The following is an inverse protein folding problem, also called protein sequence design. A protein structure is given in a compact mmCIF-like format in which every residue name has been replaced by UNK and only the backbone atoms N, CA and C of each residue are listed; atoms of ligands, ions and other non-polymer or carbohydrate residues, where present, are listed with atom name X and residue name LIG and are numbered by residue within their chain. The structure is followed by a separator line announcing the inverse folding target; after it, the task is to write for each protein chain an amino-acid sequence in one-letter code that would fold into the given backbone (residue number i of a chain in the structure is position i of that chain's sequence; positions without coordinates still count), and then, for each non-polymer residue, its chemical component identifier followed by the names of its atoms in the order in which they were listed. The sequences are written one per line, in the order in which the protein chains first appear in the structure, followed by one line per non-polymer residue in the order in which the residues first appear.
data_IF_454945903788
#
_entry.id   IF_454945903788
#
_cell.length_a   1.000
_cell.length_b   1.000
_cell.length_c   1.000
_cell.angle_alpha   90.00
_cell.angle_beta   90.00
_cell.angle_gamma   90.00
#
_symmetry.space_group_name_H-M   'P 1'
#
loop_
_entity.id
_entity.type
_entity.pdbx_description
1 polymer ?
#
# COMPACT_ATOMS: atom_id res chain seq x y z
N UNK A 1 39.68 28.44 -3.36
CA UNK A 1 40.03 26.92 -3.40
C UNK A 1 39.73 26.30 -2.54
N UNK A 2 38.30 25.59 -2.68
CA UNK A 2 37.48 24.74 -1.00
C UNK A 2 37.48 23.77 -2.22
N UNK A 3 37.82 22.50 -1.78
CA UNK A 3 37.77 21.28 -2.39
C UNK A 3 36.22 20.89 -2.04
N UNK A 4 34.94 20.30 -1.99
CA UNK A 4 34.15 19.65 -2.44
C UNK A 4 34.54 18.29 -1.77
N UNK A 5 34.12 17.83 -0.76
CA UNK A 5 34.15 16.43 -0.37
C UNK A 5 32.85 15.60 -0.46
N UNK A 6 32.57 14.95 -1.78
CA UNK A 6 31.37 13.63 -2.31
C UNK A 6 31.55 13.01 -1.27
N UNK A 7 30.70 12.69 -0.17
CA UNK A 7 29.89 12.00 0.09
C UNK A 7 29.51 11.08 -0.21
N UNK A 8 30.64 9.65 -0.44
CA UNK A 8 30.17 8.31 -0.68
C UNK A 8 28.54 7.77 -0.57
N UNK A 9 27.73 7.55 -1.23
CA UNK A 9 26.97 6.66 -0.97
C UNK A 9 26.78 5.22 -0.72
N UNK A 10 26.45 4.40 -0.05
CA UNK A 10 27.03 2.85 0.24
C UNK A 10 26.33 2.79 -0.41
N UNK A 11 26.67 1.86 -1.62
CA UNK A 11 25.44 1.17 -2.75
C UNK A 11 25.60 -0.22 -1.72
N UNK A 12 23.70 -0.15 -1.74
CA UNK A 12 23.14 -1.15 -1.21
C UNK A 12 22.55 -2.21 -2.84
N UNK A 13 23.56 -3.15 -3.11
CA UNK A 13 22.68 -3.76 -4.01
C UNK A 13 21.70 -5.01 -3.25
N UNK A 14 20.87 -4.63 -4.52
CA UNK A 14 19.18 -5.29 -3.92
C UNK A 14 19.43 -6.33 -3.59
N UNK A 15 18.52 -7.48 -2.83
CA UNK A 15 18.97 -8.76 -2.19
C UNK A 15 18.58 -9.80 -3.65
N UNK A 16 19.23 -10.30 -4.05
CA UNK A 16 19.10 -11.25 -4.95
C UNK A 16 18.34 -11.18 -5.91
N UNK A 17 18.89 -10.86 -7.34
CA UNK A 17 18.30 -11.36 -8.50
C UNK A 17 18.09 -13.14 -8.63
N UNK A 18 17.12 -13.26 -8.53
CA UNK A 18 16.96 -15.18 -8.22
C UNK A 18 17.20 -15.62 -9.80
N UNK A 19 17.64 -16.35 -10.29
CA UNK A 19 18.25 -16.97 -11.59
C UNK A 19 16.85 -16.83 -12.49
N UNK A 20 16.65 -16.15 -13.28
CA UNK A 20 15.09 -16.15 -14.42
C UNK A 20 14.18 -16.94 -14.72
N UNK A 21 13.76 -17.91 -13.81
CA UNK A 21 12.78 -18.38 -14.48
C UNK A 21 11.47 -17.83 -14.27
N UNK A 22 10.98 -17.75 -15.31
CA UNK A 22 9.19 -16.89 -15.91
C UNK A 22 8.50 -17.45 -14.78
N UNK A 23 7.62 -16.36 -13.84
CA UNK A 23 6.97 -16.22 -12.82
C UNK A 23 5.42 -17.33 -13.52
N UNK A 24 5.25 -18.40 -12.64
CA UNK A 24 3.88 -18.59 -12.85
C UNK A 24 2.93 -17.90 -13.51
N UNK A 25 2.38 -18.03 -14.62
CA UNK A 25 1.49 -17.25 -15.06
C UNK A 25 0.26 -17.25 -14.30
N UNK A 26 0.11 -18.72 -14.24
CA UNK A 26 -1.26 -19.07 -13.77
C UNK A 26 -0.99 -18.75 -12.08
N UNK A 27 -0.68 -19.02 -11.31
CA UNK A 27 -0.39 -18.16 -10.42
C UNK A 27 -0.69 -17.11 -9.88
N UNK A 28 -0.09 -15.99 -10.59
CA UNK A 28 -0.13 -14.80 -11.12
C UNK A 28 -1.25 -14.11 -11.11
N UNK A 29 -2.40 -14.76 -12.47
CA UNK A 29 -3.62 -14.54 -12.74
C UNK A 29 -4.67 -15.22 -11.86
N UNK A 30 -4.22 -16.33 -11.03
CA UNK A 30 -5.60 -16.51 -9.75
C UNK A 30 -5.31 -15.63 -8.97
N UNK A 31 -4.24 -15.33 -8.03
CA UNK A 31 -4.34 -13.92 -7.09
C UNK A 31 -5.26 -12.66 -7.47
N UNK A 32 -4.87 -12.06 -8.81
CA UNK A 32 -5.42 -11.06 -9.39
C UNK A 32 -7.21 -11.18 -9.73
N UNK A 33 -7.72 -12.84 -9.82
CA UNK A 33 -8.76 -12.65 -10.16
C UNK A 33 -9.67 -12.97 -8.88
N UNK A 34 -9.09 -13.62 -7.30
CA UNK A 34 -9.66 -14.17 -6.58
C UNK A 34 -9.43 -13.26 -5.30
N UNK A 35 -8.61 -12.23 -5.35
CA UNK A 35 -9.20 -11.05 -4.50
C UNK A 35 -9.99 -10.28 -4.63
N UNK A 36 -10.01 -10.53 -3.05
CA UNK A 36 -11.40 -9.24 -2.76
C UNK A 36 -11.95 -8.90 -1.72
N UNK A 37 -12.10 -7.78 -1.02
CA UNK A 37 -12.27 -6.95 -0.14
C UNK A 37 -12.42 -8.27 1.43
N UNK A 38 -11.80 -7.41 2.48
CA UNK A 38 -12.41 -8.28 3.61
C UNK A 38 -12.16 -7.95 4.74
N UNK A 39 -13.39 -7.30 5.85
CA UNK A 39 -13.68 -6.40 6.33
C UNK A 39 -13.54 -7.38 8.08
N UNK A 40 -14.26 -8.88 7.97
CA UNK A 40 -14.19 -9.47 9.03
C UNK A 40 -13.23 -10.29 9.48
N UNK A 41 -12.34 -9.76 10.72
CA UNK A 41 -10.99 -10.70 10.83
C UNK A 41 -10.94 -11.43 12.10
N UNK A 42 -10.25 -12.76 12.53
CA UNK A 42 -10.06 -13.05 13.82
C UNK A 42 -9.02 -12.26 14.54
N UNK A 43 -9.34 -12.78 15.64
CA UNK A 43 -7.96 -11.75 16.63
C UNK A 43 -6.43 -12.57 16.35
N UNK A 44 -6.48 -13.95 15.35
CA UNK A 44 -4.86 -14.07 15.48
C UNK A 44 -4.00 -12.63 15.11
N UNK A 45 -3.14 -12.49 15.24
CA UNK A 45 -2.05 -11.72 14.93
C UNK A 45 -1.02 -12.20 13.67
N UNK A 46 -1.17 -11.14 12.54
CA UNK A 46 -0.25 -11.60 11.83
C UNK A 46 1.20 -11.58 11.88
N UNK A 47 1.77 -12.98 11.44
CA UNK A 47 3.38 -12.92 11.73
C UNK A 47 4.49 -11.74 11.11
N UNK A 48 5.47 -11.29 11.86
CA UNK A 48 6.34 -10.66 11.54
C UNK A 48 7.05 -10.85 9.94
N UNK A 49 6.78 -12.24 9.52
CA UNK A 49 7.84 -12.85 8.63
C UNK A 49 6.46 -12.42 7.33
N UNK A 50 4.94 -12.37 7.51
CA UNK A 50 3.77 -11.80 6.72
C UNK A 50 3.94 -10.08 6.30
N UNK A 51 4.22 -9.55 7.56
CA UNK A 51 4.28 -7.91 7.55
C UNK A 51 5.48 -7.60 6.87
N UNK A 52 7.05 -8.21 7.01
CA UNK A 52 7.83 -7.86 6.19
C UNK A 52 7.52 -8.28 4.33
N UNK A 53 7.05 -9.80 4.84
CA UNK A 53 6.54 -10.05 2.92
C UNK A 53 5.66 -8.87 2.51
N UNK A 54 4.60 -8.46 2.70
CA UNK A 54 3.90 -7.42 2.56
C UNK A 54 4.66 -6.08 2.07
N UNK A 55 5.08 -5.65 3.17
CA UNK A 55 5.76 -4.54 2.93
C UNK A 55 6.88 -4.41 1.83
N UNK A 56 7.89 -5.60 2.17
CA UNK A 56 8.12 -5.50 0.74
C UNK A 56 7.64 -5.95 -0.18
N UNK A 57 7.12 -6.78 -0.69
CA UNK A 57 5.86 -6.36 -2.20
C UNK A 57 5.28 -5.12 -2.19
N UNK A 58 4.73 -4.25 -0.93
CA UNK A 58 4.05 -2.87 -1.16
C UNK A 58 5.26 -2.27 -1.85
N UNK A 59 6.65 -1.60 -1.59
CA UNK A 59 7.62 -0.97 -1.87
C UNK A 59 7.89 -0.99 -3.14
N UNK A 60 7.45 -2.49 -3.84
CA UNK A 60 8.25 -2.92 -5.17
C UNK A 60 7.94 -2.16 -6.30
N UNK A 61 6.24 -1.39 -5.89
CA UNK A 61 5.81 -1.14 -6.85
C UNK A 61 5.92 0.13 -7.88
N UNK A 62 5.97 0.79 -9.09
CA UNK A 62 6.68 1.29 -9.56
C UNK A 62 6.04 2.90 -9.38
N UNK A 63 6.73 3.82 -9.59
CA UNK A 63 6.89 5.31 -9.26
C UNK A 63 7.43 6.26 -10.04
N UNK A 64 6.18 7.74 -10.32
CA UNK A 64 6.62 8.78 -11.45
C UNK A 64 8.52 8.52 -11.03
N UNK A 65 9.10 8.05 -12.44
CA UNK A 65 10.53 8.84 -12.32
C UNK A 65 11.20 8.34 -11.08
N UNK A 66 11.15 7.34 -10.64
CA UNK A 66 11.72 6.48 -9.47
C UNK A 66 11.47 6.89 -8.04
N UNK A 67 10.90 8.11 -7.73
CA UNK A 67 10.62 9.00 -7.14
C UNK A 67 10.55 8.91 -5.94
N UNK A 68 9.91 7.59 -5.71
CA UNK A 68 9.11 6.84 -4.80
C UNK A 68 8.63 7.94 -3.40
N UNK A 69 7.77 8.85 -4.07
CA UNK A 69 7.41 10.08 -3.23
C UNK A 69 6.16 9.65 -2.14
N UNK A 70 6.45 8.31 -1.23
CA UNK A 70 5.50 7.29 -0.43
C UNK A 70 6.62 7.32 0.66
N UNK A 71 5.21 7.25 2.24
CA UNK A 71 6.00 6.84 3.26
C UNK A 71 4.67 5.84 3.99
N UNK A 72 5.12 4.84 4.56
CA UNK A 72 3.92 3.74 5.45
C UNK A 72 4.35 3.79 6.78
N UNK A 73 2.92 4.26 7.90
CA UNK A 73 2.95 3.22 9.10
C UNK A 73 2.41 2.01 8.93
N UNK A 74 2.91 0.73 9.72
CA UNK A 74 2.09 0.12 9.90
C UNK A 74 2.20 0.09 11.43
N UNK A 75 0.96 0.05 11.93
CA UNK A 75 0.06 0.11 13.13
C UNK A 75 -0.42 -1.07 13.78
N UNK A 76 0.37 -2.23 14.76
CA UNK A 76 0.03 -3.05 14.98
C UNK A 76 -0.26 -2.87 17.14
N UNK A 77 -0.03 -2.26 17.56
CA UNK A 77 -0.13 -2.29 18.71
C UNK A 77 -1.74 -1.51 18.77
N UNK A 78 -2.56 -2.56 20.12
CA UNK A 78 -3.98 -3.02 19.88
C UNK A 78 -4.24 -1.22 20.50
N UNK A 79 -3.87 -0.85 21.37
CA UNK A 79 -4.29 0.43 21.97
C UNK A 79 -4.60 1.47 20.31
N UNK A 80 -3.24 1.73 19.68
CA UNK A 80 -2.85 2.63 19.21
C UNK A 80 -3.76 2.33 18.01
N UNK A 81 -3.93 0.72 17.55
CA UNK A 81 -5.52 0.42 16.47
C UNK A 81 -6.88 0.75 16.91
N UNK A 82 -6.73 0.76 18.35
CA UNK A 82 -8.40 1.43 18.35
C UNK A 82 -8.72 2.91 18.08
N UNK A 83 -7.27 3.59 18.55
CA UNK A 83 -7.35 4.94 18.49
C UNK A 83 -7.25 5.77 17.34
N UNK A 84 -6.90 5.24 16.18
CA UNK A 84 -6.69 5.47 15.00
C UNK A 84 -8.02 4.85 14.01
N UNK A 85 -9.06 4.21 14.50
CA UNK A 85 -10.47 3.19 14.28
C UNK A 85 -11.19 4.58 14.34
N UNK A 86 -11.07 5.31 16.03
CA UNK A 86 -12.11 6.34 15.98
C UNK A 86 -12.25 7.29 15.08
N UNK A 87 -11.27 7.64 14.21
CA UNK A 87 -11.23 8.69 13.62
C UNK A 87 -11.40 8.01 12.21
N UNK A 88 -11.54 6.08 11.51
CA UNK A 88 -11.93 6.13 10.49
C UNK A 88 -12.79 5.13 10.19
N UNK A 89 -13.93 6.01 10.29
CA UNK A 89 -15.06 5.29 9.59
C UNK A 89 -15.12 4.16 8.27
N UNK A 90 -14.36 4.35 7.69
CA UNK A 90 -14.14 3.35 6.45
C UNK A 90 -13.06 2.43 7.04
N UNK A 91 -12.79 1.62 7.96
CA UNK A 91 -11.89 1.22 8.50
C UNK A 91 -13.11 -0.04 9.57
N UNK A 92 -13.62 -1.29 8.84
CA UNK A 92 -15.11 -1.80 9.68
C UNK A 92 -13.94 -3.40 9.89
N UNK A 93 -14.87 -3.87 10.98
CA UNK A 93 -14.07 -4.69 11.75
C UNK A 93 -12.80 -4.46 13.01
N UNK A 94 -12.50 -5.30 13.06
CA UNK A 94 -11.10 -5.24 14.08
C UNK A 94 -10.05 -5.75 13.17
N UNK A 95 -9.48 -5.03 12.78
CA UNK A 95 -8.10 -5.86 12.03
C UNK A 95 -7.01 -6.18 13.20
N UNK A 96 -5.38 -7.28 12.92
CA UNK A 96 -4.49 -7.07 13.76
C UNK A 96 -3.60 -6.25 12.93
N UNK A 97 -3.62 -5.66 12.14
CA UNK A 97 -2.62 -4.44 11.09
C UNK A 97 -3.89 -3.87 10.82
N UNK A 98 -2.87 -2.43 10.78
CA UNK A 98 -3.77 -1.26 9.99
C UNK A 98 -2.20 -0.33 9.67
N UNK A 99 -2.54 -0.08 7.75
CA UNK A 99 -1.63 0.64 7.26
C UNK A 99 -1.71 1.87 7.10
N UNK A 100 -0.95 2.49 7.27
CA UNK A 100 -1.53 4.14 6.79
C UNK A 100 -0.41 4.46 5.97
N UNK A 101 -1.37 4.30 4.66
CA UNK A 101 -0.13 4.50 3.30
C UNK A 101 -0.31 6.24 2.86
N UNK A 102 0.55 7.02 2.59
CA UNK A 102 0.76 8.38 3.11
C UNK A 102 1.87 8.37 1.45
N UNK A 103 1.67 10.18 1.06
CA UNK A 103 1.98 10.82 0.14
C UNK A 103 3.19 11.70 0.50
N UNK A 104 4.31 11.74 0.45
CA UNK A 104 5.19 12.08 1.18
C UNK A 104 6.12 13.36 0.26
N UNK A 105 5.40 14.43 0.43
CA UNK A 105 5.54 15.51 0.11
C UNK A 105 6.83 16.32 -0.50
N UNK A 106 7.85 15.83 0.58
CA UNK A 106 8.85 16.44 0.84
C UNK A 106 10.19 16.07 -0.30
N UNK A 107 9.88 15.17 -1.40
CA UNK A 107 10.34 14.33 -2.40
C UNK A 107 10.44 15.28 -3.54
N UNK A 108 9.73 16.22 -3.64
CA UNK A 108 9.55 17.30 -4.70
C UNK A 108 9.94 18.79 -4.30
N UNK A 109 10.83 18.88 -5.36
CA UNK A 109 10.83 20.30 -5.53
C UNK A 109 10.24 21.21 -5.74
N UNK A 110 10.61 22.80 -5.42
CA UNK A 110 8.85 23.64 -6.24
C UNK A 110 8.92 23.46 -7.72
N UNK A 111 9.76 23.17 -8.47
CA UNK A 111 9.57 23.17 -9.74
C UNK A 111 9.05 21.40 -10.42
N UNK A 112 8.49 20.82 -9.77
CA UNK A 112 8.26 19.33 -9.72
C UNK A 112 6.05 19.73 -9.14
N UNK A 113 6.20 20.50 -8.36
CA UNK A 113 4.93 20.33 -7.39
C UNK A 113 3.66 20.73 -8.10
N UNK A 114 3.72 21.24 -9.78
CA UNK A 114 2.62 21.37 -10.60
C UNK A 114 2.44 20.22 -11.39
N UNK A 115 3.61 19.39 -11.54
CA UNK A 115 3.35 18.25 -13.02
C UNK A 115 3.78 17.16 -12.17
N UNK A 116 4.35 16.68 -10.92
CA UNK A 116 4.54 15.27 -10.61
C UNK A 116 3.60 15.26 -9.45
N UNK A 117 2.92 16.33 -8.66
CA UNK A 117 2.53 15.52 -7.09
C UNK A 117 0.98 15.41 -7.00
N UNK A 118 0.92 15.62 -8.30
CA UNK A 118 -0.56 14.63 -8.62
C UNK A 118 -0.50 13.23 -8.47
N UNK A 119 0.97 12.80 -9.42
CA UNK A 119 1.20 11.18 -9.70
C UNK A 119 1.50 10.53 -8.34
N UNK A 120 1.66 11.29 -7.15
CA UNK A 120 2.67 10.87 -6.11
C UNK A 120 1.09 9.73 -5.07
N UNK A 121 0.04 10.49 -5.15
CA UNK A 121 -1.22 9.07 -4.68
C UNK A 121 -1.57 8.23 -5.66
N UNK A 122 -1.30 8.19 -6.97
CA UNK A 122 -1.85 7.17 -7.68
C UNK A 122 -0.48 6.25 -7.45
N UNK A 123 0.28 6.53 -7.10
CA UNK A 123 2.19 5.80 -7.28
C UNK A 123 1.51 5.09 -5.76
N UNK A 124 1.19 5.73 -4.53
CA UNK A 124 0.59 5.11 -3.21
C UNK A 124 -0.24 4.44 -3.97
N UNK A 125 -1.25 4.80 -4.24
CA UNK A 125 -2.46 3.10 -4.43
C UNK A 125 -1.59 2.20 -5.36
N UNK A 126 -0.80 2.44 -6.25
CA UNK A 126 -0.11 1.14 -7.13
C UNK A 126 0.53 0.35 -5.79
N UNK A 127 1.53 1.12 -5.14
CA UNK A 127 2.06 0.50 -3.73
C UNK A 127 0.94 -0.33 -3.33
N UNK A 128 -0.16 0.21 -2.52
CA UNK A 128 -1.54 -0.75 -1.89
C UNK A 128 -1.79 -1.50 -2.64
N UNK A 129 -2.19 -1.41 -3.91
CA UNK A 129 -2.70 -2.80 -4.83
C UNK A 129 -1.47 -3.81 -4.38
N UNK A 130 -0.33 -3.76 -4.52
CA UNK A 130 1.09 -4.53 -4.13
C UNK A 130 0.60 -5.57 -3.08
N UNK A 131 0.39 -4.26 -1.71
CA UNK A 131 -0.06 -4.85 -0.51
C UNK A 131 -1.31 -5.88 -0.26
N UNK A 132 -1.94 -5.40 -1.41
CA UNK A 132 -3.49 -5.97 -1.20
C UNK A 132 -3.25 -7.41 -1.95
N UNK A 133 -2.75 -7.20 -3.23
CA UNK A 133 -2.47 -8.61 -3.85
C UNK A 133 -1.30 -9.78 -2.88
N UNK A 134 -0.41 -8.89 -2.30
CA UNK A 134 0.44 -10.27 -1.31
C UNK A 134 -0.40 -10.96 -0.27
N UNK A 135 -1.27 -9.72 0.55
CA UNK A 135 -1.72 -10.10 1.21
C UNK A 135 -3.02 -11.28 1.13
N UNK A 136 -3.81 -11.50 0.06
CA UNK A 136 -4.43 -12.62 -0.97
C UNK A 136 -3.66 -13.56 -0.73
N UNK A 137 -1.96 -13.53 -1.47
CA UNK A 137 -1.42 -14.76 -1.73
C UNK A 137 -0.47 -15.16 -0.27
N UNK A 138 -0.70 -14.66 0.53
CA UNK A 138 -0.50 -14.99 1.54
C UNK A 138 -1.42 -16.28 2.56
N UNK A 139 -2.82 -15.62 1.89
CA UNK A 139 -4.34 -16.56 2.89
C UNK A 139 -4.51 -14.96 3.79
N UNK A 140 -4.22 -14.01 3.65
CA UNK A 140 -4.82 -13.01 4.50
C UNK A 140 -6.03 -12.20 4.14
N UNK A 141 -6.77 -11.48 4.95
CA UNK A 141 -7.62 -10.65 4.39
C UNK A 141 -7.26 -9.09 4.26
N UNK A 142 -7.30 -8.55 3.28
CA UNK A 142 -7.31 -6.76 3.64
C UNK A 142 -8.51 -5.84 3.21
N UNK A 143 -8.35 -4.55 3.83
CA UNK A 143 -9.26 -3.86 2.88
C UNK A 143 -8.66 -2.55 3.12
N UNK A 144 -8.73 -1.60 1.59
CA UNK A 144 -8.55 0.07 1.43
C UNK A 144 -9.17 0.51 2.14
N UNK A 145 -9.49 1.60 2.84
CA UNK A 145 -10.32 2.82 3.30
C UNK A 145 -9.23 4.33 3.22
N UNK A 146 -10.79 4.86 2.11
CA UNK A 146 -10.35 6.56 2.26
C UNK A 146 -10.49 7.13 3.28
N UNK A 147 -12.11 6.56 3.50
CA UNK A 147 -13.07 7.64 4.65
C UNK A 147 -12.36 7.49 6.37
N UNK A 148 -11.73 8.35 6.30
CA UNK A 148 -11.14 8.37 7.64
C UNK A 148 -10.85 10.34 7.92
N UNK A 149 -10.72 10.34 8.98
CA UNK A 149 -10.29 12.45 9.34
C UNK A 149 -8.56 11.81 9.32
N UNK A 150 -7.73 12.98 8.74
CA UNK A 150 -6.25 12.54 8.24
C UNK A 150 -6.16 13.85 9.79
N UNK A 151 -6.27 14.27 9.78
CA UNK A 151 -5.80 15.52 10.98
C UNK A 151 -5.46 14.38 12.31
N UNK A 152 -6.79 14.26 13.39
CA UNK A 152 -6.32 13.57 14.58
C UNK A 152 -5.04 11.95 14.09
N UNK A 153 -5.31 11.47 12.99
CA UNK A 153 -4.16 10.26 12.48
C UNK A 153 -3.04 11.03 12.74
N UNK A 154 -3.08 12.43 11.84
CA UNK A 154 -1.40 12.78 11.70
C UNK A 154 -1.23 12.70 13.45
N UNK A 155 -2.19 13.68 14.16
CA UNK A 155 -1.66 13.61 15.55
C UNK A 155 -1.27 12.50 16.47
N UNK A 156 -2.26 11.48 16.00
CA UNK A 156 -2.43 10.15 16.60
C UNK A 156 -0.95 9.83 16.55
N UNK A 157 -0.46 9.83 15.70
CA UNK A 157 1.05 8.71 14.90
C UNK A 157 2.01 9.75 14.99
N UNK A 158 1.51 10.98 14.82
CA UNK A 158 3.03 11.92 15.35
C UNK A 158 3.73 12.09 13.77
N UNK A 159 2.86 12.15 13.20
CA UNK A 159 3.05 12.60 11.39
C UNK A 159 3.66 13.94 11.34
N UNK A 160 4.90 13.73 10.28
CA UNK A 160 5.19 15.42 9.88
C UNK A 160 4.38 15.88 9.00
N UNK A 161 4.35 17.35 8.72
CA UNK A 161 3.41 18.29 8.06
C UNK A 161 3.69 17.50 6.55
N UNK A 162 4.70 17.35 5.85
CA UNK A 162 5.01 16.62 4.94
C UNK A 162 4.59 15.34 4.60
N UNK A 163 3.88 14.70 5.25
CA UNK A 163 3.00 13.31 5.27
C UNK A 163 1.48 13.59 5.10
N UNK A 164 0.87 13.03 3.74
CA UNK A 164 0.31 13.08 3.42
C UNK A 164 -0.91 11.98 3.58
N UNK A 165 -1.65 11.52 4.37
CA UNK A 165 -2.44 9.80 4.34
C UNK A 165 -3.22 9.73 3.21
N UNK A 166 -3.19 9.03 2.18
CA UNK A 166 -3.91 9.01 1.34
C UNK A 166 -5.10 7.70 1.36
N UNK A 167 -4.57 6.48 2.12
CA UNK A 167 -5.26 5.29 2.43
C UNK A 167 -4.70 4.87 3.57
N UNK A 168 -6.06 4.37 3.76
CA UNK A 168 -6.05 3.18 5.53
C UNK A 168 -6.31 1.81 5.02
N UNK A 169 -4.85 0.80 5.54
CA UNK A 169 -5.62 -0.56 4.70
C UNK A 169 -5.18 -1.40 6.24
N UNK A 170 -6.86 -1.71 6.42
CA UNK A 170 -6.87 -2.86 7.50
C UNK A 170 -6.34 -4.29 6.60
N UNK A 171 -6.04 -5.30 7.83
CA UNK A 171 -5.15 -6.65 7.63
C UNK A 171 -5.58 -7.29 8.71
N UNK A 172 -6.24 -8.73 8.43
CA UNK A 172 -5.75 -9.96 9.51
C UNK A 172 -5.99 -10.76 9.04
N UNK A 173 -6.36 -12.22 9.52
CA UNK A 173 -6.93 -13.10 9.67
C UNK A 173 -8.22 -13.34 8.96
N UNK A 174 -9.12 -13.83 7.63
CA UNK A 174 -10.12 -13.49 7.27
C UNK A 174 -10.97 -14.52 8.30
N UNK A 175 -12.05 -13.70 8.86
CA UNK A 175 -12.80 -14.62 9.65
C UNK A 175 -14.09 -15.98 8.80
N UNK A 176 -14.06 -14.91 7.56
CA UNK A 176 -14.53 -15.88 6.70
C UNK A 176 -14.12 -15.94 5.42
N UNK A 177 -14.73 -17.12 5.13
CA UNK A 177 -13.94 -17.33 3.07
C UNK A 177 -14.48 -16.07 2.41
N UNK A 178 -13.14 -15.24 1.65
CA UNK A 178 -13.42 -14.17 0.65
C UNK A 178 -14.34 -14.53 0.20
N UNK A 179 -15.69 -13.56 -0.37
CA UNK A 179 -16.26 -13.40 -1.21
C UNK A 179 -15.89 -12.72 -2.32
N UNK A 180 -16.27 -13.16 -3.98
CA UNK A 180 -15.96 -12.70 -4.86
C UNK A 180 -16.41 -11.19 -5.22
N UNK A 181 -16.06 -10.11 -5.66
CA UNK A 181 -17.01 -9.12 -5.92
C UNK A 181 -17.12 -9.29 -7.58
N UNK A 182 -18.33 -8.84 -7.85
CA UNK A 182 -19.20 -8.43 -8.89
C UNK A 182 -18.28 -7.41 -9.51
N UNK A 183 -17.99 -7.93 -11.00
CA UNK A 183 -17.38 -6.71 -11.88
C UNK A 183 -18.29 -6.63 -13.60
N UNK A 184 -18.29 -5.37 -13.90
CA UNK A 184 -19.12 -5.01 -15.15
C UNK A 184 -18.44 -5.70 -16.63
N UNK A 185 -18.98 -6.25 -17.08
CA UNK A 185 -18.74 -6.73 -17.96
C UNK A 185 -17.53 -5.95 -18.86
N UNK A 186 -16.87 -7.19 -19.62
CA UNK A 186 -15.26 -6.27 -19.81
C UNK A 186 -15.67 -5.11 -21.41
N UNK A 187 -16.53 -5.77 -22.33
CA UNK A 187 -16.79 -4.70 -23.44
C UNK A 187 -18.48 -3.63 -22.89
N UNK A 188 -18.24 -3.55 -21.73
CA UNK A 188 -18.90 -2.41 -20.77
C UNK A 188 -17.52 -1.39 -20.58
N UNK A 189 -16.63 -1.84 -20.06
CA UNK A 189 -15.45 -0.95 -19.75
C UNK A 189 -13.78 -0.92 -20.69
N UNK A 190 -13.94 -1.90 -21.98
CA UNK A 190 -12.64 -1.72 -22.67
C UNK A 190 -13.13 -1.47 -23.83
N UNK A 191 -12.87 -0.61 -24.62
CA UNK A 191 -12.83 -0.18 -26.15
C UNK A 191 -11.35 -0.24 -26.84
N UNK A 192 -11.50 -0.71 -27.68
CA UNK A 192 -10.28 -1.06 -29.06
C UNK A 192 -9.96 0.01 -29.75
N UNK A 193 -8.82 0.63 -29.56
CA UNK A 193 -8.63 1.82 -30.76
C UNK A 193 -8.85 2.91 -30.52
N UNK A 194 -10.37 3.08 -29.98
CA UNK A 194 -10.97 4.18 -30.03
C UNK A 194 -12.24 3.92 -28.34
N UNK A 195 -12.45 5.22 -28.25
CA UNK A 195 -14.04 5.02 -27.60
C UNK A 195 -15.28 4.81 -28.18
N UNK A 196 -14.90 5.42 -29.74
CA UNK A 196 -16.15 5.56 -30.64
C UNK A 196 -16.59 3.96 -30.63
#
# INVERSE_FOLDING_TARGET
MAAGTRRAQPSSEPPGAASGSRPDPDAVLRVLRTRSVVREYTDEPISDADVEALVTAMVTAPTASNRQAWAFIVVREPQRLLSVRAFAPGVIGIPSLLLVACHDHSQYTAEDANTDRPLGRLCVAMAVENFLLAAHALGLGACPASSFLPDPIRLLLNMPAHLEPVLLVSAGHPACPPHPSERRAIDQVVRYDSYA
#
